data_IF_882531052943
#
_entry.id   IF_882531052943
#
_cell.length_a   1.000
_cell.length_b   1.000
_cell.length_c   1.000
_cell.angle_alpha   90.00
_cell.angle_beta   90.00
_cell.angle_gamma   90.00
#
_symmetry.space_group_name_H-M   'P 1'
#
loop_
_entity.id
_entity.type
_entity.pdbx_description
1 polymer ?
#
# COMPACT_ATOMS: atom_id res chain seq x y z
N UNK A 1 6.90 -25.07 0.05
CA UNK A 1 8.41 -24.71 -0.54
C UNK A 1 8.25 -23.54 -1.11
N UNK A 2 9.71 -22.43 -0.76
CA UNK A 2 9.49 -21.05 -0.88
C UNK A 2 9.05 -20.13 -1.80
N UNK A 3 8.31 -19.44 -1.59
CA UNK A 3 7.94 -18.44 -3.17
C UNK A 3 9.15 -17.56 -3.62
N UNK A 4 9.91 -17.73 -3.12
CA UNK A 4 11.41 -17.14 -3.50
C UNK A 4 11.88 -18.44 -4.40
N UNK A 5 11.50 -19.55 -4.22
CA UNK A 5 12.42 -20.33 -5.75
C UNK A 5 11.37 -20.26 -6.66
N UNK A 6 10.44 -19.92 -6.70
CA UNK A 6 9.25 -19.92 -8.04
C UNK A 6 9.97 -18.59 -8.56
N UNK A 7 10.32 -17.54 -7.95
CA UNK A 7 10.40 -15.79 -8.80
C UNK A 7 11.81 -16.32 -9.35
N UNK A 8 12.84 -17.24 -8.81
CA UNK A 8 14.12 -17.03 -9.00
C UNK A 8 14.55 -18.08 -10.31
N UNK A 9 13.32 -18.52 -10.68
CA UNK A 9 13.00 -19.35 -12.12
C UNK A 9 13.08 -18.91 -13.74
N UNK A 10 12.65 -17.34 -13.51
CA UNK A 10 12.58 -16.54 -15.18
C UNK A 10 13.73 -15.60 -14.97
N UNK A 11 14.77 -16.28 -15.52
CA UNK A 11 15.79 -15.25 -16.04
C UNK A 11 16.80 -14.99 -15.55
N UNK A 12 17.31 -16.33 -15.65
CA UNK A 12 19.60 -15.92 -16.07
C UNK A 12 19.70 -16.75 -17.32
N UNK A 13 19.29 -15.85 -18.25
CA UNK A 13 20.18 -16.35 -19.70
C UNK A 13 21.74 -15.35 -19.59
N UNK A 14 22.37 -15.60 -19.31
CA UNK A 14 23.92 -14.73 -18.98
C UNK A 14 23.88 -15.15 -21.03
N UNK A 15 23.63 -13.98 -21.77
CA UNK A 15 24.17 -13.86 -22.61
C UNK A 15 25.58 -13.03 -22.79
N UNK A 16 26.49 -13.36 -22.97
CA UNK A 16 28.34 -12.93 -22.84
C UNK A 16 28.06 -12.09 -24.42
N UNK A 17 27.50 -10.51 -24.60
CA UNK A 17 27.97 -9.65 -25.96
C UNK A 17 27.75 -8.74 -25.21
N UNK A 18 29.34 -7.36 -24.85
CA UNK A 18 29.57 -6.35 -25.81
C UNK A 18 27.98 -5.59 -25.66
N UNK A 19 28.13 -5.24 -24.59
CA UNK A 19 26.67 -4.25 -23.96
C UNK A 19 26.82 -4.17 -22.80
N UNK A 20 27.90 -3.73 -21.92
CA UNK A 20 28.06 -4.06 -20.71
C UNK A 20 27.41 -2.82 -19.46
N UNK A 21 26.57 -1.60 -20.19
CA UNK A 21 25.77 -0.74 -18.98
C UNK A 21 24.43 -0.63 -18.81
N UNK A 22 23.63 -1.25 -20.11
CA UNK A 22 21.84 -1.21 -19.89
C UNK A 22 21.63 -2.48 -18.59
N UNK A 23 22.46 -3.65 -19.17
CA UNK A 23 21.36 -4.84 -18.55
C UNK A 23 21.58 -4.62 -16.79
N UNK A 24 22.82 -4.22 -16.31
CA UNK A 24 23.21 -4.32 -15.44
C UNK A 24 22.57 -3.44 -14.20
N UNK A 25 21.10 -2.39 -14.91
CA UNK A 25 20.26 -1.71 -14.33
C UNK A 25 18.48 -2.31 -14.27
N UNK A 26 18.82 -2.93 -15.36
CA UNK A 26 17.43 -3.85 -15.36
C UNK A 26 17.43 -4.88 -14.67
N UNK A 27 18.48 -5.63 -14.15
CA UNK A 27 18.57 -6.70 -13.28
C UNK A 27 18.73 -6.35 -11.96
N UNK A 28 19.36 -4.93 -11.36
CA UNK A 28 19.09 -4.85 -10.23
C UNK A 28 17.27 -3.94 -9.69
N UNK A 29 16.84 -3.24 -10.65
CA UNK A 29 15.49 -2.94 -10.78
C UNK A 29 15.02 -4.26 -10.52
N UNK A 30 14.48 -5.29 -11.61
CA UNK A 30 14.12 -6.77 -10.99
C UNK A 30 14.11 -7.35 -9.92
N UNK A 31 15.37 -7.22 -8.99
CA UNK A 31 16.23 -7.42 -7.55
C UNK A 31 15.14 -6.80 -7.09
N UNK A 32 15.29 -5.27 -6.57
CA UNK A 32 14.63 -4.72 -6.02
C UNK A 32 13.18 -5.02 -5.84
N UNK A 33 12.56 -5.33 -6.70
CA UNK A 33 10.86 -5.19 -6.86
C UNK A 33 10.91 -7.09 -6.21
N UNK A 34 11.20 -8.00 -6.59
CA UNK A 34 11.59 -9.40 -5.72
C UNK A 34 11.25 -9.01 -4.35
N UNK A 35 12.46 -8.17 -4.12
CA UNK A 35 12.71 -8.08 -2.08
C UNK A 35 11.26 -7.48 -1.91
N UNK A 36 11.21 -6.76 -2.16
CA UNK A 36 9.77 -5.67 -2.19
C UNK A 36 8.62 -6.04 -1.61
N UNK A 37 8.72 -6.93 -2.94
CA UNK A 37 7.24 -8.69 -3.19
C UNK A 37 7.74 -9.32 -1.86
N UNK A 38 8.55 -10.20 -1.92
CA UNK A 38 9.10 -11.29 -0.56
C UNK A 38 8.54 -10.34 0.72
N UNK A 39 9.03 -9.49 1.09
CA UNK A 39 8.65 -8.69 2.38
C UNK A 39 7.45 -8.38 2.79
N UNK A 40 6.56 -7.49 1.36
CA UNK A 40 4.88 -8.09 1.44
C UNK A 40 4.25 -9.47 1.96
N UNK A 41 4.49 -10.58 1.22
CA UNK A 41 4.45 -11.43 1.22
C UNK A 41 4.53 -12.16 3.22
N UNK A 42 6.05 -12.09 3.56
CA UNK A 42 6.44 -12.10 4.21
C UNK A 42 5.45 -11.41 5.96
N UNK A 43 5.46 -10.64 5.35
CA UNK A 43 4.21 -10.00 6.30
C UNK A 43 2.94 -10.12 6.63
N UNK A 44 2.73 -10.90 5.43
CA UNK A 44 0.89 -11.81 4.87
C UNK A 44 0.35 -10.25 4.59
N UNK A 45 0.85 -9.08 3.85
CA UNK A 45 -0.01 -8.29 3.35
C UNK A 45 -0.48 -8.08 2.08
N UNK A 46 0.67 -8.37 1.24
CA UNK A 46 0.01 -9.32 -0.37
C UNK A 46 0.62 -10.67 -0.49
N UNK A 47 -0.04 -11.55 -0.91
CA UNK A 47 0.19 -12.78 -0.91
C UNK A 47 -0.14 -12.88 -2.33
N UNK A 48 0.49 -14.80 -2.70
CA UNK A 48 0.10 -14.69 -4.34
C UNK A 48 -1.70 -15.34 -4.10
N UNK A 49 -2.06 -15.23 -5.67
CA UNK A 49 -3.82 -15.58 -5.84
C UNK A 49 -3.89 -17.01 -5.19
N UNK A 50 -4.97 -17.48 -5.47
CA UNK A 50 -5.31 -19.00 -5.32
C UNK A 50 -4.45 -19.84 -5.65
N UNK A 51 -4.15 -19.69 -7.22
CA UNK A 51 -3.44 -20.15 -8.03
C UNK A 51 -1.77 -20.62 -7.49
N UNK A 52 -1.82 -19.58 -6.25
CA UNK A 52 0.31 -19.36 -5.56
C UNK A 52 1.08 -19.04 -6.46
N UNK A 53 0.38 -17.94 -7.63
CA UNK A 53 1.10 -16.99 -8.42
C UNK A 53 0.86 -15.65 -8.29
N UNK A 54 1.68 -15.02 -8.12
CA UNK A 54 1.84 -12.91 -7.46
C UNK A 54 1.02 -12.69 -8.73
N UNK A 55 1.14 -12.97 -10.06
CA UNK A 55 0.10 -12.08 -10.79
C UNK A 55 0.83 -10.25 -11.36
N UNK A 56 1.84 -10.11 -11.17
CA UNK A 56 2.48 -8.35 -11.36
C UNK A 56 1.75 -7.48 -11.74
N UNK A 57 1.25 -8.05 -13.31
CA UNK A 57 0.58 -7.29 -13.85
C UNK A 57 -1.01 -7.00 -13.79
N UNK A 58 -1.91 -7.88 -13.22
CA UNK A 58 -3.08 -7.63 -13.00
C UNK A 58 -3.65 -6.62 -12.28
N UNK A 59 -4.25 -5.85 -12.29
CA UNK A 59 -5.00 -4.70 -11.69
C UNK A 59 -5.35 -5.34 -9.80
N UNK A 60 -5.33 -4.29 -9.09
CA UNK A 60 -6.01 -4.62 -7.73
C UNK A 60 -7.59 -4.07 -7.77
N UNK A 61 -8.46 -4.72 -7.49
CA UNK A 61 -9.67 -4.55 -6.68
C UNK A 61 -9.45 -3.55 -5.90
N UNK A 62 -10.87 -2.61 -5.32
CA UNK A 62 -11.04 -1.88 -4.36
C UNK A 62 -11.09 -2.71 -3.17
N UNK A 63 -11.56 -3.73 -3.40
CA UNK A 63 -11.74 -4.68 -2.40
C UNK A 63 -10.39 -5.52 -1.90
N UNK A 64 -9.42 -5.49 -2.52
CA UNK A 64 -8.10 -6.11 -2.20
C UNK A 64 -7.27 -4.58 -2.20
N UNK A 65 -7.32 -3.48 -2.23
CA UNK A 65 -6.52 -2.82 -1.24
C UNK A 65 -7.06 -2.01 -0.25
N UNK A 66 -8.55 -2.36 0.07
CA UNK A 66 -8.65 -2.57 1.69
C UNK A 66 -7.94 -3.53 2.50
N UNK A 67 -8.05 -4.31 2.02
CA UNK A 67 -7.29 -5.44 2.89
C UNK A 67 -5.99 -5.13 2.69
N UNK A 68 -5.06 -4.66 1.30
CA UNK A 68 -3.67 -4.29 2.05
C UNK A 68 -3.55 -3.39 3.01
N UNK A 69 -4.63 -2.31 2.76
CA UNK A 69 -4.66 -1.30 3.82
C UNK A 69 -4.51 -1.12 5.14
N UNK A 70 -5.80 -2.11 5.24
CA UNK A 70 -6.26 -2.87 7.04
C UNK A 70 -4.56 -3.86 7.46
N UNK A 71 -4.44 -4.36 6.72
CA UNK A 71 -3.12 -5.28 6.97
C UNK A 71 -1.99 -4.35 7.37
N UNK A 72 -1.69 -3.50 7.00
CA UNK A 72 -0.59 -2.33 6.92
C UNK A 72 -0.71 -1.37 8.11
N UNK A 73 -2.01 -1.19 8.27
CA UNK A 73 -2.64 -0.34 9.37
C UNK A 73 -2.68 -0.97 10.53
N UNK A 74 -3.28 -1.90 10.76
CA UNK A 74 -3.31 -2.87 11.81
C UNK A 74 -3.71 -4.10 11.39
N UNK A 75 -2.84 -5.10 11.51
CA UNK A 75 -2.18 -6.69 11.07
C UNK A 75 -3.44 -7.37 12.30
N UNK A 76 -3.74 -6.92 13.42
CA UNK A 76 -4.20 -7.75 14.24
C UNK A 76 -5.48 -6.79 14.44
N UNK A 77 -6.30 -6.59 13.84
CA UNK A 77 -8.09 -5.76 13.62
C UNK A 77 -8.56 -6.98 13.85
N UNK A 78 -9.82 -6.35 14.48
CA UNK A 78 -10.83 -7.48 15.30
C UNK A 78 -12.18 -6.38 14.34
N UNK A 79 -13.26 -7.04 14.06
CA UNK A 79 -14.20 -6.30 14.08
C UNK A 79 -15.35 -6.22 15.28
N UNK A 80 -15.56 -5.27 16.03
CA UNK A 80 -16.22 -4.85 17.44
C UNK A 80 -17.46 -4.72 16.98
N UNK A 81 -17.91 -4.12 15.98
CA UNK A 81 -19.16 -4.42 15.35
C UNK A 81 -20.27 -4.45 14.22
N UNK A 82 -20.87 -5.17 13.89
CA UNK A 82 -21.60 -6.09 12.97
C UNK A 82 -22.31 -4.63 12.16
N UNK A 83 -21.82 -3.34 12.11
CA UNK A 83 -23.08 -2.51 11.39
C UNK A 83 -22.43 -1.52 9.82
N UNK A 84 -22.82 -2.13 9.23
CA UNK A 84 -22.39 -1.98 7.53
C UNK A 84 -22.37 -0.54 7.37
N UNK A 85 -21.07 -0.40 7.15
CA UNK A 85 -20.73 1.62 6.46
C UNK A 85 -21.12 1.36 4.92
N UNK A 86 -21.03 0.44 3.74
CA UNK A 86 -21.30 0.11 2.92
C UNK A 86 -22.40 -0.72 2.32
N UNK A 87 -23.59 -0.24 1.60
CA UNK A 87 -24.41 -1.13 1.69
C UNK A 87 -24.41 -1.94 0.58
N UNK A 88 -23.46 -1.63 -0.24
CA UNK A 88 -23.01 -2.63 -1.36
C UNK A 88 -22.36 -3.97 -1.47
N UNK A 89 -21.50 -3.98 0.16
CA UNK A 89 -20.85 -5.14 -0.11
C UNK A 89 -21.48 -5.68 1.39
N UNK A 90 -21.90 -7.22 0.98
CA UNK A 90 -22.60 -8.15 1.47
C UNK A 90 -21.70 -9.02 2.58
N UNK A 91 -21.96 -9.11 3.87
CA UNK A 91 -21.44 -9.88 4.74
C UNK A 91 -20.96 -11.17 4.02
N UNK A 92 -21.26 -12.12 3.00
CA UNK A 92 -20.71 -13.20 2.67
C UNK A 92 -19.38 -12.94 1.93
N UNK A 93 -19.07 -11.33 1.40
CA UNK A 93 -18.52 -10.64 0.67
C UNK A 93 -17.05 -11.74 1.64
N UNK A 94 -15.45 -11.99 0.71
CA UNK A 94 -14.36 -12.31 1.42
C UNK A 94 -13.54 -10.89 1.92
N UNK A 95 -14.17 -9.97 1.64
CA UNK A 95 -13.11 -8.42 1.59
C UNK A 95 -14.19 -7.65 2.97
N UNK A 96 -15.37 -8.49 3.34
CA UNK A 96 -16.29 -7.79 4.44
C UNK A 96 -15.80 -6.84 5.37
N UNK A 97 -14.79 -7.64 6.25
CA UNK A 97 -14.39 -7.09 7.43
C UNK A 97 -13.16 -5.81 7.15
N UNK A 98 -12.40 -6.32 6.56
CA UNK A 98 -11.56 -5.47 5.74
C UNK A 98 -12.46 -4.11 4.88
N UNK A 99 -12.96 -3.73 4.88
CA UNK A 99 -14.13 -2.98 3.91
C UNK A 99 -14.15 -2.07 5.01
N UNK A 100 -15.26 -2.80 5.84
CA UNK A 100 -16.41 -2.07 7.02
C UNK A 100 -14.96 -1.98 7.84
N UNK A 101 -14.15 -2.06 8.27
CA UNK A 101 -12.83 -1.44 9.31
C UNK A 101 -12.52 0.25 8.58
N UNK A 102 -11.99 -0.50 7.22
CA UNK A 102 -11.43 0.41 6.67
C UNK A 102 -12.47 1.80 6.14
N UNK A 103 -13.43 1.78 5.95
CA UNK A 103 -14.53 2.95 5.95
C UNK A 103 -15.20 3.32 7.42
N UNK A 104 -15.08 2.37 8.40
CA UNK A 104 -14.94 3.00 9.98
C UNK A 104 -14.19 3.59 10.35
N UNK A 105 -12.82 3.09 10.38
CA UNK A 105 -11.15 4.43 10.86
C UNK A 105 -10.89 5.43 9.58
N UNK A 106 -11.87 5.57 8.67
CA UNK A 106 -11.61 6.71 7.84
C UNK A 106 -10.17 6.28 6.54
N UNK A 107 -10.19 5.28 6.76
CA UNK A 107 -8.62 5.14 5.66
C UNK A 107 -9.49 4.70 4.25
N UNK A 108 -10.10 4.27 4.19
CA UNK A 108 -10.84 4.55 3.31
C UNK A 108 -12.71 5.22 2.48
N UNK A 109 -13.11 5.31 1.57
CA UNK A 109 -14.23 6.28 1.66
C UNK A 109 -14.79 5.62 0.52
N UNK A 110 -16.35 5.01 0.27
CA UNK A 110 -16.76 4.91 -0.70
C UNK A 110 -16.83 6.05 -1.49
N UNK A 111 -18.19 5.85 -3.19
CA UNK A 111 -18.42 6.82 -3.55
C UNK A 111 -18.94 7.54 -2.96
N UNK A 112 -19.53 9.04 -3.82
CA UNK A 112 -20.91 10.15 -3.46
C UNK A 112 -21.76 9.20 -3.58
N UNK A 113 -22.24 8.15 -4.25
CA UNK A 113 -23.66 7.48 -4.26
C UNK A 113 -23.64 6.26 -2.78
N UNK A 114 -22.63 6.85 -1.68
CA UNK A 114 -22.08 5.96 -0.66
C UNK A 114 -22.27 4.40 -0.56
N UNK A 115 -22.08 3.58 -2.08
CA UNK A 115 -21.22 2.72 -2.44
C UNK A 115 -19.71 2.62 -2.31
N UNK A 116 -18.89 1.64 -1.99
CA UNK A 116 -17.76 1.01 -1.61
C UNK A 116 -17.18 0.36 -3.15
N UNK A 117 -18.29 -0.26 -4.28
CA UNK A 117 -17.94 -0.95 -5.39
C UNK A 117 -16.33 -1.99 -5.50
N UNK A 118 -16.77 -3.17 -4.40
CA UNK A 118 -15.87 -3.76 -3.91
C UNK A 118 -14.25 -4.58 -5.63
N UNK A 119 -15.24 -4.99 -6.34
CA UNK A 119 -14.97 -5.40 -7.49
C UNK A 119 -14.22 -4.58 -8.92
N UNK A 120 -14.40 -3.22 -8.56
CA UNK A 120 -14.08 -2.50 -9.41
C UNK A 120 -12.54 -2.07 -9.10
N UNK A 121 -12.07 -1.24 -10.14
CA UNK A 121 -10.36 -1.45 -10.35
C UNK A 121 -9.93 -0.47 -9.43
N UNK A 122 -9.01 -0.53 -8.56
CA UNK A 122 -8.51 0.25 -7.37
C UNK A 122 -7.18 1.59 -8.48
N UNK A 123 -7.52 2.42 -8.45
CA UNK A 123 -6.92 4.01 -8.88
C UNK A 123 -5.65 3.90 -8.31
N UNK A 124 -4.10 4.21 -9.41
CA UNK A 124 -3.26 4.90 -8.61
C UNK A 124 -3.01 6.06 -7.34
N UNK A 125 -3.93 7.46 -7.96
CA UNK A 125 -4.40 7.72 -7.08
C UNK A 125 -5.52 7.23 -5.69
N UNK A 126 -6.15 6.67 -5.59
CA UNK A 126 -6.76 6.17 -4.50
C UNK A 126 -5.80 5.03 -3.66
N UNK A 127 -4.78 4.48 -4.23
CA UNK A 127 -3.68 3.66 -3.65
C UNK A 127 -2.78 4.50 -2.89
N UNK A 128 -2.52 5.78 -3.65
CA UNK A 128 -1.41 6.85 -2.92
C UNK A 128 -2.23 7.73 -1.71
N UNK A 129 -3.60 8.12 -1.89
CA UNK A 129 -4.07 8.47 -1.01
C UNK A 129 -4.50 8.03 0.10
N UNK A 130 -4.57 6.11 0.58
CA UNK A 130 -4.45 5.20 1.22
C UNK A 130 -3.14 5.13 2.19
N UNK A 131 -2.37 5.22 1.26
CA UNK A 131 -0.79 4.89 1.71
C UNK A 131 -0.52 6.55 2.66
N UNK A 132 -1.04 7.81 1.86
CA UNK A 132 -1.19 8.79 3.04
C UNK A 132 -1.47 8.83 3.89
N UNK A 133 -2.72 8.41 4.00
CA UNK A 133 -3.83 8.27 5.08
C UNK A 133 -3.28 7.55 6.46
N UNK A 134 -3.06 6.27 6.14
CA UNK A 134 -2.58 5.21 7.29
C UNK A 134 -1.19 5.57 7.67
N UNK A 135 -0.02 6.91 6.76
CA UNK A 135 0.64 7.21 7.40
C UNK A 135 0.31 8.27 8.53
N UNK A 136 -0.56 8.82 8.38
CA UNK A 136 -0.89 9.69 9.18
C UNK A 136 -0.88 11.03 8.42
N UNK A 137 -0.56 11.29 7.24
CA UNK A 137 -0.68 12.51 6.23
C UNK A 137 -1.73 13.32 5.99
N UNK A 138 -2.75 12.83 6.22
CA UNK A 138 -3.87 13.61 5.20
C UNK A 138 -4.54 15.02 5.93
N UNK A 139 -4.48 15.18 7.00
CA UNK A 139 -4.25 16.74 7.77
C UNK A 139 -3.24 17.58 6.52
N UNK A 140 -2.47 17.22 6.20
CA UNK A 140 -1.00 18.17 5.59
C UNK A 140 -1.89 17.79 4.21
N UNK A 141 -2.03 16.82 3.73
CA UNK A 141 -2.38 16.75 2.18
C UNK A 141 -3.76 17.16 1.96
N UNK A 142 -4.74 17.77 2.69
CA UNK A 142 -5.92 18.42 2.83
C UNK A 142 -5.40 20.03 2.74
N UNK A 143 -4.51 20.56 3.49
CA UNK A 143 -4.19 21.84 3.35
C UNK A 143 -3.55 22.12 2.07
N UNK A 144 -2.90 21.37 1.53
CA UNK A 144 -2.08 21.22 0.25
C UNK A 144 -2.53 20.65 -1.22
N UNK A 145 -3.75 21.02 -0.91
CA UNK A 145 -5.09 20.78 -2.27
C UNK A 145 -5.84 20.01 -2.13
N UNK A 146 -5.87 19.26 -0.93
CA UNK A 146 -7.21 17.46 -0.59
C UNK A 146 -6.53 16.82 -2.38
N UNK A 147 -7.96 15.84 -2.23
CA UNK A 147 -7.76 14.58 -3.10
C UNK A 147 -8.35 15.48 -4.62
N UNK A 148 -7.19 14.92 -5.65
CA UNK A 148 -6.14 13.81 -5.62
C UNK A 148 -4.72 14.59 -5.37
N UNK A 149 -4.86 15.81 -5.88
CA UNK A 149 -3.53 16.77 -5.99
C UNK A 149 -2.84 16.44 -4.71
N UNK A 150 -3.36 17.01 -3.72
CA UNK A 150 -2.83 16.93 -1.94
C UNK A 150 -2.31 15.86 -2.18
N UNK A 151 -2.71 14.61 -1.89
CA UNK A 151 -2.23 13.32 -1.41
C UNK A 151 -1.14 12.95 -2.82
N UNK A 152 -1.33 13.17 -3.95
CA UNK A 152 -0.31 12.68 -5.01
C UNK A 152 1.17 13.43 -4.24
N UNK A 153 0.73 15.07 -4.17
CA UNK A 153 1.92 15.91 -4.00
C UNK A 153 2.21 14.84 -2.50
N UNK A 154 1.60 14.85 -1.48
CA UNK A 154 2.07 14.57 -0.08
C UNK A 154 3.15 13.05 -0.11
N UNK A 155 2.52 12.00 -1.33
CA UNK A 155 3.09 10.38 -1.81
C UNK A 155 4.62 11.24 -2.26
N UNK A 156 4.82 11.90 -2.98
CA UNK A 156 5.60 12.36 -3.67
C UNK A 156 6.89 12.52 -2.70
N UNK A 157 6.59 13.68 -1.92
CA UNK A 157 7.31 14.18 -0.89
C UNK A 157 7.73 13.10 0.15
N UNK A 158 6.97 12.24 0.48
CA UNK A 158 7.18 10.58 1.22
C UNK A 158 7.98 10.03 0.50
N UNK A 159 8.48 10.06 -0.97
CA UNK A 159 9.17 8.78 -1.51
C UNK A 159 7.88 7.46 -1.48
N UNK A 160 6.98 7.88 -1.15
CA UNK A 160 5.66 6.51 -1.35
C UNK A 160 5.26 5.83 -3.07
N UNK A 161 5.94 6.76 -3.82
CA UNK A 161 5.22 7.03 -5.31
C UNK A 161 6.44 5.94 -6.24
N UNK A 162 7.67 5.92 -5.66
CA UNK A 162 8.94 4.86 -5.66
C UNK A 162 8.88 5.56 -7.33
N UNK A 163 9.04 4.51 -8.46
CA UNK A 163 9.39 5.07 -9.49
C UNK A 163 8.10 5.15 -10.45
N UNK A 164 6.68 4.92 -10.00
CA UNK A 164 5.85 4.81 -11.08
C UNK A 164 5.66 6.42 -11.97
N UNK A 165 5.41 6.24 -12.88
CA UNK A 165 5.29 6.45 -14.09
C UNK A 165 3.49 6.93 -14.72
N UNK A 166 2.70 5.89 -14.38
CA UNK A 166 1.55 5.68 -14.56
C UNK A 166 0.33 6.98 -14.36
N UNK A 167 -0.30 6.63 -15.08
CA UNK A 167 -1.24 7.84 -14.80
C UNK A 167 -2.10 7.59 -13.82
N UNK A 168 -2.21 8.50 -13.01
CA UNK A 168 -2.98 8.43 -11.50
C UNK A 168 -4.39 8.16 -11.69
N UNK A 169 -5.04 8.12 -12.34
CA UNK A 169 -6.39 7.66 -12.81
C UNK A 169 -6.75 6.24 -13.22
N UNK A 170 -5.78 5.67 -13.74
CA UNK A 170 -5.61 4.57 -14.25
C UNK A 170 -6.04 3.34 -13.32
N UNK A 171 -6.00 2.40 -13.59
CA UNK A 171 -5.79 1.28 -12.59
C UNK A 171 -4.17 0.94 -12.14
N UNK A 172 -4.13 0.65 -11.09
CA UNK A 172 -2.85 0.09 -10.01
C UNK A 172 -2.82 -1.73 -10.26
N UNK A 173 -1.85 -1.46 -11.05
CA UNK A 173 -1.21 -2.99 -11.01
C UNK A 173 -0.43 -3.33 -9.69
N UNK A 174 -0.39 -5.29 -9.49
CA UNK A 174 -0.31 -5.32 -8.32
C UNK A 174 1.56 -5.32 -7.95
N UNK A 175 2.21 -5.73 -9.11
CA UNK A 175 3.54 -4.66 -9.11
C UNK A 175 3.95 -3.53 -8.44
N UNK A 176 3.06 -2.48 -8.88
CA UNK A 176 2.82 -1.09 -8.48
C UNK A 176 2.66 -1.07 -7.13
N UNK A 177 1.74 -1.51 -6.72
CA UNK A 177 0.76 -1.46 -5.48
C UNK A 177 1.83 -2.10 -4.30
N UNK A 178 2.61 -3.10 -4.92
CA UNK A 178 3.78 -3.68 -3.55
C UNK A 178 5.13 -2.75 -3.60
N UNK A 179 4.92 -2.23 -5.10
CA UNK A 179 6.59 -1.00 -4.57
C UNK A 179 5.70 -0.05 -3.69
N UNK A 180 4.73 0.59 -3.82
CA UNK A 180 4.05 1.58 -2.89
C UNK A 180 4.18 1.35 -1.65
N UNK A 181 3.27 0.43 -1.39
CA UNK A 181 3.31 -0.50 -0.28
C UNK A 181 4.46 -0.61 0.60
N UNK A 182 5.47 -1.43 0.14
CA UNK A 182 7.42 -1.46 0.65
C UNK A 182 7.48 -0.30 1.47
N UNK A 183 7.26 0.92 0.13
CA UNK A 183 7.89 1.96 0.78
C UNK A 183 7.18 2.72 1.64
N UNK A 184 6.14 2.69 1.85
CA UNK A 184 4.90 3.07 2.83
C UNK A 184 5.13 2.79 4.37
N UNK A 185 6.04 1.31 4.44
CA UNK A 185 6.24 0.90 5.55
C UNK A 185 7.26 1.69 6.35
N UNK A 186 8.28 2.02 5.80
CA UNK A 186 9.60 2.86 6.13
C UNK A 186 9.48 4.02 6.28
N UNK A 187 8.36 5.05 5.90
CA UNK A 187 7.56 5.85 6.39
C UNK A 187 7.48 6.63 7.67
N UNK A 188 8.08 8.02 8.14
CA UNK A 188 7.84 8.03 9.48
C UNK A 188 6.04 8.67 9.48
N UNK A 189 5.64 7.91 10.33
CA UNK A 189 4.26 8.13 10.61
C UNK A 189 4.27 9.66 11.50
N UNK A 190 3.34 10.79 10.93
CA UNK A 190 3.02 11.65 11.65
C UNK A 190 1.51 11.26 12.44
N UNK A 191 1.62 12.08 13.44
CA UNK A 191 0.73 11.77 14.56
C UNK A 191 0.09 13.03 15.59
N UNK A 192 -1.65 12.85 15.28
CA UNK A 192 -2.12 14.16 15.95
C UNK A 192 -1.40 14.12 17.41
N UNK A 193 -0.89 15.27 18.53
CA UNK A 193 -0.30 15.54 19.87
C UNK A 193 -1.27 16.33 20.43
N UNK A 194 -2.48 17.19 19.78
CA UNK A 194 -3.51 18.12 19.84
C UNK A 194 -4.44 18.60 19.09
N UNK A 195 -4.94 19.48 19.12
CA UNK A 195 -6.10 19.92 18.28
C UNK A 195 -5.63 20.70 16.98
N UNK A 196 -5.31 20.02 15.97
CA UNK A 196 -4.65 20.43 14.74
C UNK A 196 -2.99 20.63 15.37
N UNK A 197 -2.81 19.85 16.21
CA UNK A 197 -1.10 19.71 16.03
C UNK A 197 -0.77 18.45 15.74
N UNK A 198 0.48 18.38 15.13
CA UNK A 198 0.84 16.99 14.30
C UNK A 198 2.53 16.94 14.59
N UNK A 199 3.21 16.03 14.87
CA UNK A 199 4.23 15.83 15.18
C UNK A 199 5.13 14.51 14.15
N UNK A 200 5.92 14.84 13.11
CA UNK A 200 6.30 13.44 12.83
C UNK A 200 7.47 12.70 13.73
N UNK A 201 7.34 11.47 13.84
CA UNK A 201 8.25 10.57 14.94
C UNK A 201 9.01 9.79 14.11
N UNK A 202 9.83 10.69 13.75
CA UNK A 202 11.25 10.41 13.11
C UNK A 202 11.91 10.36 14.27
N UNK A 203 12.11 10.12 15.37
CA UNK A 203 13.26 9.62 16.70
C UNK A 203 13.83 11.83 16.80
N UNK A 204 13.85 12.57 16.44
CA UNK A 204 14.28 13.93 16.71
C UNK A 204 14.00 13.70 18.29
N UNK A 205 12.87 13.76 18.88
CA UNK A 205 12.24 14.13 20.14
C UNK A 205 12.69 12.52 20.90
N UNK A 206 12.95 12.70 22.26
CA UNK A 206 12.97 11.40 23.12
C UNK A 206 11.11 11.21 23.39
N UNK A 207 10.14 11.91 23.28
CA UNK A 207 8.78 12.17 23.36
C UNK A 207 8.29 11.62 22.13
N UNK A 208 8.89 11.86 20.99
CA UNK A 208 8.13 10.92 19.59
C UNK A 208 9.24 10.15 18.93
N UNK A 209 9.73 9.01 19.60
CA UNK A 209 10.80 8.05 18.96
C UNK A 209 10.38 7.66 17.62
N UNK A 210 11.30 7.22 16.69
CA UNK A 210 11.18 6.76 15.31
C UNK A 210 10.07 5.85 15.73
N UNK A 211 9.07 6.11 14.58
CA UNK A 211 7.84 5.12 14.23
C UNK A 211 7.41 5.34 12.96
N UNK A 212 7.75 3.89 12.46
CA UNK A 212 7.25 3.78 11.01
C UNK A 212 5.94 2.48 11.02
N UNK A 213 5.23 2.44 9.94
CA UNK A 213 3.82 1.36 9.94
C UNK A 213 4.76 -0.06 10.16
N UNK A 214 6.14 -0.32 9.52
CA UNK A 214 6.95 -1.73 9.77
C UNK A 214 7.06 -1.74 11.40
N UNK A 215 7.62 -0.90 11.96
CA UNK A 215 8.12 -1.13 13.79
C UNK A 215 6.77 -0.97 14.07
N UNK A 216 5.34 0.19 14.09
CA UNK A 216 4.42 0.00 14.63
C UNK A 216 3.67 -1.46 15.27
N UNK A 217 3.78 -2.25 13.64
CA UNK A 217 3.08 -3.12 13.59
C UNK A 217 3.35 -4.52 13.12
N UNK A 218 4.98 -4.67 13.12
CA UNK A 218 5.58 -5.96 12.57
C UNK A 218 6.97 -5.95 13.18
N UNK A 219 7.48 -5.24 14.17
CA UNK A 219 9.06 -5.03 14.54
C UNK A 219 8.48 -5.39 16.11
N UNK A 220 8.49 -6.01 17.20
CA UNK A 220 8.55 -6.31 18.63
C UNK A 220 9.64 -5.54 18.83
#
# INVERSE_FOLDING_TARGET
MNILKKIVAVGVAVVLGTGGMVCAQEDEFQFEEQVRVARLNDLGIMTGDSDGEFHPYRVLTRAELAKIAVLMSNPSFEMVEDTAVFPDVDKEHWAYEYIQYAGKNGILSGHDDGNFCPDDEATVQEFIKTMVTISGYSFQAEQTGGYPSGYIMSGMRLGITGRISAKTDSGITRIEAAEMAALSLDVHLMVEVGEGEYVICDGSSPEYPEMTLAKKNYMP
#
